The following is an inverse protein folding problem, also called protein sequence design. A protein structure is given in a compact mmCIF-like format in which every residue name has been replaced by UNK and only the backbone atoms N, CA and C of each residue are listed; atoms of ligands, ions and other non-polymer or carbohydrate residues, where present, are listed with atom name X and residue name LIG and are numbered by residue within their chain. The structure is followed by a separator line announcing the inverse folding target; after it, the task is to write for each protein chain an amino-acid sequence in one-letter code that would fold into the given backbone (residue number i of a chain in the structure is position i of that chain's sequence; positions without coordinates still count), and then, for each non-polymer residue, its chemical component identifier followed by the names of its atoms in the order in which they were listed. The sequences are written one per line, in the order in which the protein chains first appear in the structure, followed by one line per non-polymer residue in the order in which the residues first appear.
data_IF_436099950808
#
_entry.id   IF_436099950808
#
_cell.length_a   1.000
_cell.length_b   1.000
_cell.length_c   1.000
_cell.angle_alpha   90.00
_cell.angle_beta   90.00
_cell.angle_gamma   90.00
#
_symmetry.space_group_name_H-M   'P 1'
#
loop_
_entity.id
_entity.type
_entity.pdbx_description
1 polymer ?
#
# COMPACT_ATOMS: atom_id res chain seq x y z
N UNK A 1 -44.22 -10.00 -29.25
CA UNK A 1 -43.26 -9.76 -30.16
C UNK A 1 -42.04 -9.08 -29.56
N UNK A 2 -40.72 -9.91 -29.16
CA UNK A 2 -39.35 -8.91 -28.80
C UNK A 2 -39.78 -7.62 -28.60
N UNK A 3 -38.80 -7.31 -27.60
CA UNK A 3 -37.00 -7.24 -27.63
C UNK A 3 -36.91 -7.01 -25.88
N UNK A 4 -35.90 -7.66 -26.14
CA UNK A 4 -35.02 -7.61 -25.18
C UNK A 4 -34.06 -6.34 -24.95
N UNK A 5 -34.23 -5.91 -23.77
CA UNK A 5 -33.26 -4.61 -23.60
C UNK A 5 -31.96 -5.32 -22.70
N UNK A 6 -31.06 -5.45 -23.31
CA UNK A 6 -29.54 -5.43 -22.90
C UNK A 6 -29.00 -4.46 -22.49
N UNK A 7 -28.24 -3.82 -20.91
CA UNK A 7 -27.95 -3.18 -21.06
C UNK A 7 -26.37 -3.92 -20.10
N UNK A 8 -25.48 -4.01 -21.07
CA UNK A 8 -24.18 -4.28 -20.38
C UNK A 8 -23.29 -3.12 -19.78
N UNK A 9 -22.23 -3.48 -18.89
CA UNK A 9 -21.36 -2.38 -18.73
C UNK A 9 -21.37 -1.82 -17.32
N UNK A 10 -20.65 -1.93 -16.36
CA UNK A 10 -19.65 -2.33 -15.75
C UNK A 10 -18.67 -3.27 -15.51
N UNK A 11 -17.98 -2.98 -16.29
CA UNK A 11 -16.47 -4.14 -16.06
C UNK A 11 -15.80 -3.04 -15.57
N UNK A 12 -15.83 -2.43 -14.45
CA UNK A 12 -14.83 -2.03 -13.89
C UNK A 12 -14.09 -2.60 -12.40
N UNK A 13 -13.34 -3.68 -12.92
CA UNK A 13 -12.52 -4.21 -12.05
C UNK A 13 -11.07 -4.14 -12.81
N UNK A 14 -10.57 -2.48 -12.28
CA UNK A 14 -9.40 -2.39 -13.35
C UNK A 14 -7.71 -3.01 -12.26
N UNK A 15 -8.08 -3.28 -13.63
CA UNK A 15 -6.15 -3.36 -13.99
C UNK A 15 -5.37 -3.57 -12.07
N UNK A 16 -4.99 -4.55 -11.79
CA UNK A 16 -4.49 -5.00 -10.55
C UNK A 16 -2.90 -5.25 -11.17
N UNK A 17 -2.36 -4.08 -11.14
CA UNK A 17 -0.72 -4.16 -10.99
C UNK A 17 -0.26 -4.49 -10.40
N UNK A 18 0.17 -5.69 -10.41
CA UNK A 18 0.83 -7.08 -9.98
C UNK A 18 2.10 -6.25 -8.96
N UNK A 19 1.56 -5.92 -7.88
CA UNK A 19 2.49 -6.04 -6.95
C UNK A 19 2.93 -7.02 -6.23
N UNK A 20 3.72 -8.10 -6.18
CA UNK A 20 3.75 -9.46 -5.47
C UNK A 20 3.56 -9.40 -4.09
N UNK A 21 2.41 -8.57 -3.44
CA UNK A 21 2.10 -8.77 -2.55
C UNK A 21 0.48 -9.12 -2.32
N UNK A 22 0.58 -10.45 -1.97
CA UNK A 22 -1.11 -11.54 -2.09
C UNK A 22 -1.68 -10.83 -0.95
N UNK A 23 -2.11 -9.74 -0.33
CA UNK A 23 -3.23 -9.57 -0.11
C UNK A 23 -4.44 -8.53 -0.79
N UNK A 24 -5.20 -8.69 -0.89
CA UNK A 24 -6.43 -8.72 -1.53
C UNK A 24 -6.92 -6.93 -0.99
N UNK A 25 -7.14 -5.92 -1.17
CA UNK A 25 -7.49 -5.28 -0.37
C UNK A 25 -8.95 -5.69 0.46
N UNK A 26 -9.58 -5.10 1.66
CA UNK A 26 -10.32 -5.51 1.99
C UNK A 26 -9.96 -7.35 3.26
N UNK A 27 -8.86 -7.03 2.90
CA UNK A 27 -7.82 -8.06 4.21
C UNK A 27 -8.11 -7.37 5.65
N UNK A 28 -8.80 -8.13 6.87
CA UNK A 28 -8.73 -7.94 7.66
C UNK A 28 -7.27 -8.10 8.50
N UNK A 29 -6.96 -6.57 9.37
CA UNK A 29 -5.99 -6.70 10.17
C UNK A 29 -5.24 -7.70 10.72
N UNK A 30 -6.35 -8.55 11.93
CA UNK A 30 -6.07 -9.33 12.73
C UNK A 30 -5.40 -10.69 11.06
N UNK A 31 -6.10 -10.74 10.32
CA UNK A 31 -5.40 -11.67 9.65
C UNK A 31 -3.98 -11.71 9.02
N UNK A 32 -3.95 -10.32 8.76
CA UNK A 32 -2.54 -9.71 8.19
C UNK A 32 -1.96 -10.16 9.35
N UNK A 33 -2.12 -9.54 10.67
CA UNK A 33 -0.86 -9.87 11.88
C UNK A 33 -0.89 -11.10 12.12
N UNK A 34 -1.63 -11.86 12.22
CA UNK A 34 -1.80 -13.28 12.41
C UNK A 34 -0.47 -14.38 11.40
N UNK A 35 -0.80 -13.56 10.29
CA UNK A 35 0.38 -14.64 8.92
C UNK A 35 1.74 -13.57 9.58
N UNK A 36 1.66 -12.22 9.76
CA UNK A 36 3.29 -12.17 9.36
C UNK A 36 3.92 -11.26 10.97
N UNK A 37 3.44 -12.04 11.75
CA UNK A 37 3.70 -11.42 13.40
C UNK A 37 5.41 -11.21 13.46
N UNK A 38 6.48 -11.72 12.59
CA UNK A 38 7.62 -11.83 12.99
C UNK A 38 8.19 -10.80 12.28
N UNK A 39 7.58 -10.52 10.67
CA UNK A 39 8.16 -9.53 9.75
C UNK A 39 7.65 -8.45 9.38
N UNK A 40 6.74 -7.50 10.20
CA UNK A 40 6.52 -6.26 10.13
C UNK A 40 6.50 -5.67 11.65
N UNK A 41 6.72 -4.47 11.42
CA UNK A 41 6.91 -3.39 12.25
C UNK A 41 5.38 -2.33 12.16
N UNK A 42 4.87 -1.81 12.95
CA UNK A 42 3.71 -0.74 12.87
C UNK A 42 4.68 0.97 12.69
N UNK A 43 4.27 1.37 11.94
CA UNK A 43 5.64 3.06 11.44
C UNK A 43 4.49 3.60 11.94
N UNK A 44 2.94 3.30 12.27
CA UNK A 44 1.93 5.00 12.65
C UNK A 44 1.04 4.12 13.26
N UNK A 45 0.35 4.38 14.40
CA UNK A 45 -0.92 4.06 14.55
C UNK A 45 -1.83 5.39 14.89
N UNK A 46 -2.83 5.78 14.40
CA UNK A 46 -3.79 6.92 15.15
C UNK A 46 -5.48 6.38 15.05
N UNK A 47 -6.23 6.91 15.58
CA UNK A 47 -7.80 7.21 15.50
C UNK A 47 -7.87 6.53 14.03
N UNK A 48 -7.48 7.32 12.74
CA UNK A 48 -7.55 7.13 11.58
C UNK A 48 -7.41 5.76 10.66
N UNK A 49 -5.83 5.34 11.14
CA UNK A 49 -5.62 4.16 10.28
C UNK A 49 -4.41 3.56 11.33
N UNK A 50 -4.25 2.59 10.52
CA UNK A 50 -2.83 2.03 11.50
C UNK A 50 -2.12 1.65 10.20
N UNK A 51 -1.09 1.88 10.32
CA UNK A 51 -0.02 1.61 9.03
C UNK A 51 1.48 0.69 9.46
N UNK A 52 1.41 -0.93 8.62
CA UNK A 52 2.15 -1.73 8.92
C UNK A 52 3.10 -1.28 7.89
N UNK A 53 4.77 -1.40 8.20
CA UNK A 53 5.82 -1.61 7.41
C UNK A 53 6.51 -3.34 7.09
N UNK A 54 6.93 -3.91 6.55
CA UNK A 54 7.68 -4.44 6.31
C UNK A 54 9.20 -4.46 5.29
N UNK A 55 10.39 -4.40 6.16
CA UNK A 55 11.24 -4.48 5.38
C UNK A 55 11.26 -5.56 3.93
N UNK A 56 11.36 -5.56 3.05
CA UNK A 56 12.03 -6.03 1.84
C UNK A 56 13.76 -6.01 2.03
N UNK A 57 14.07 -7.68 1.32
CA UNK A 57 15.72 -8.00 0.50
C UNK A 57 16.04 -6.28 -0.24
N UNK A 58 17.26 -5.72 -0.17
CA UNK A 58 17.81 -4.87 -0.54
C UNK A 58 17.23 -2.76 -0.12
N UNK A 59 17.06 -3.18 0.51
CA UNK A 59 16.66 -1.75 1.31
C UNK A 59 15.06 -1.20 0.71
N UNK A 60 14.54 -1.98 0.21
CA UNK A 60 13.34 -1.48 -0.14
C UNK A 60 12.02 -2.07 1.13
N UNK A 61 10.75 -0.95 0.98
CA UNK A 61 9.72 -0.96 2.25
C UNK A 61 8.71 -1.41 1.34
N UNK A 62 7.69 -2.31 2.37
CA UNK A 62 6.58 -1.86 1.95
C UNK A 62 5.65 -1.98 3.15
N UNK A 63 4.42 -0.92 2.31
CA UNK A 63 3.92 -0.30 3.65
C UNK A 63 2.12 -0.73 3.43
N UNK A 64 1.37 -0.99 4.42
CA UNK A 64 0.16 -1.54 4.78
C UNK A 64 -0.51 -0.73 5.55
N UNK A 65 -2.14 0.19 4.83
CA UNK A 65 -2.28 0.77 5.57
C UNK A 65 -3.96 0.46 5.78
N UNK A 66 -4.17 0.12 6.97
CA UNK A 66 -5.50 -0.13 7.68
C UNK A 66 -6.33 1.01 8.57
N UNK A 67 -7.62 0.65 7.79
CA UNK A 67 -8.64 1.92 8.32
C UNK A 67 -9.92 0.96 8.71
N UNK A 68 -10.50 1.18 9.72
CA UNK A 68 -11.31 0.43 10.67
C UNK A 68 -11.36 -1.30 10.39
N UNK A 69 -10.05 -1.46 10.16
CA UNK A 69 -9.47 -2.76 10.55
C UNK A 69 -9.25 -3.54 9.18
N UNK A 70 -9.32 -2.91 7.72
CA UNK A 70 -9.41 -3.59 6.91
C UNK A 70 -8.18 -2.39 5.93
N UNK A 71 -7.52 -3.82 4.96
CA UNK A 71 -6.09 -3.21 4.05
C UNK A 71 -6.83 -2.65 3.00
N UNK A 72 -6.64 -1.29 2.79
CA UNK A 72 -7.15 0.26 1.52
C UNK A 72 -6.24 0.32 1.51
N UNK A 73 -4.77 0.40 1.14
CA UNK A 73 -3.87 0.58 0.57
C UNK A 73 -2.51 -0.19 0.70
N UNK A 74 -1.53 -0.14 -0.36
CA UNK A 74 -0.41 -0.94 0.00
C UNK A 74 0.88 -0.16 -0.61
N UNK A 75 1.78 0.26 -0.70
CA UNK A 75 2.66 1.23 -0.93
C UNK A 75 4.03 0.72 -1.26
N UNK A 76 4.72 0.74 -2.13
CA UNK A 76 6.46 0.66 -1.86
C UNK A 76 7.28 1.78 -1.77
N UNK A 77 7.63 1.37 -1.00
CA UNK A 77 8.49 2.64 -0.30
C UNK A 77 9.90 2.89 -1.19
N UNK A 78 9.96 3.31 -1.96
CA UNK A 78 11.18 3.49 -2.56
C UNK A 78 12.48 4.10 -1.74
N UNK A 79 13.54 4.13 -1.60
CA UNK A 79 14.85 4.65 -0.83
C UNK A 79 14.87 5.86 -1.77
N UNK A 80 14.48 7.36 -1.19
CA UNK A 80 14.93 8.60 -2.12
C UNK A 80 16.01 8.79 -0.96
N UNK A 81 17.07 9.23 -2.14
CA UNK A 81 18.56 9.05 -1.76
C UNK A 81 18.72 10.31 -1.10
N UNK A 82 19.18 10.09 -0.18
CA UNK A 82 19.67 11.32 0.77
C UNK A 82 20.18 12.33 -0.51
N UNK A 83 19.80 13.40 -0.89
CA UNK A 83 19.69 15.09 -1.29
C UNK A 83 20.32 15.65 -0.45
N UNK A 84 21.79 15.88 -0.05
CA UNK A 84 22.38 16.70 0.76
C UNK A 84 22.73 17.76 -0.74
N UNK A 85 21.38 18.84 0.22
CA UNK A 85 21.73 19.81 -0.14
C UNK A 85 22.87 20.97 -0.25
N UNK A 86 24.21 21.22 -0.68
CA UNK A 86 25.28 21.65 -0.36
C UNK A 86 24.57 23.05 -0.57
N UNK A 87 24.58 23.85 0.37
CA UNK A 87 24.92 25.51 0.02
C UNK A 87 26.22 25.93 -0.67
N UNK A 88 26.34 25.98 -1.90
CA UNK A 88 27.54 26.83 -2.11
C UNK A 88 27.54 28.54 -1.97
N UNK A 89 27.98 28.94 -0.72
CA UNK A 89 28.01 30.21 -0.29
C UNK A 89 29.06 31.11 -1.46
N UNK A 90 28.26 31.65 -2.60
CA UNK A 90 29.00 32.48 -3.41
C UNK A 90 28.89 33.56 -2.81
N UNK A 91 30.44 33.75 -1.91
CA UNK A 91 30.77 35.11 -2.04
C UNK A 91 30.88 36.32 -3.22
N UNK A 92 30.22 37.21 -3.91
CA UNK A 92 30.19 38.17 -4.61
C UNK A 92 31.18 38.99 -3.95
#
# INVERSE_FOLDING_TARGET
MRKSIIVLFVSVFAFGCSLQNNYPLGTSEAEFTKKNKMFIEVAEKSSQRTVYKKTLPGNSYLYYYFVNEKLVRIDEGQLQPNVVIERVNGTY
#
